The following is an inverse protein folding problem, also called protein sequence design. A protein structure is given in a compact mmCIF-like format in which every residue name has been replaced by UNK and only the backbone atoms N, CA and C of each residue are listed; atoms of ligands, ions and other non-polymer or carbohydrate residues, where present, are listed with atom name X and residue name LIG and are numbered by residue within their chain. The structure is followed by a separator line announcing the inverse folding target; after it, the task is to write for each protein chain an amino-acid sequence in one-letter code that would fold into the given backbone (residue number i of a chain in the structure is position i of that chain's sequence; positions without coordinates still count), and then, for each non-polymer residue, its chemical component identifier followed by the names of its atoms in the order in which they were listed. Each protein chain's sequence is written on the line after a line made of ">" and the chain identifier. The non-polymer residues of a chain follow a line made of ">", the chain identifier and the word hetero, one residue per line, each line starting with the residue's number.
data_IF_968372180091
#
_entry.id   IF_968372180091
#
_cell.length_a   1.000
_cell.length_b   1.000
_cell.length_c   1.000
_cell.angle_alpha   90.00
_cell.angle_beta   90.00
_cell.angle_gamma   90.00
#
_symmetry.space_group_name_H-M   'P 1'
#
loop_
_entity.id
_entity.type
_entity.pdbx_description
1 polymer ?
#
# COMPACT_ATOMS: atom_id res chain seq x y z
N UNK A 1 -3.28 -2.49 -0.40
CA UNK A 1 -3.58 -3.50 -1.89
C UNK A 1 -3.54 -4.84 -2.12
N UNK A 2 -3.08 -5.62 -0.68
CA UNK A 2 -3.68 -6.95 -0.88
C UNK A 2 -4.41 -7.66 -1.53
N UNK A 3 -5.68 -7.00 -0.81
CA UNK A 3 -7.28 -7.02 -1.60
C UNK A 3 -7.56 -6.91 -3.07
N UNK A 4 -6.59 -6.01 -3.25
CA UNK A 4 -6.87 -5.67 -5.03
C UNK A 4 -6.13 -6.81 -6.07
N UNK A 5 -5.22 -7.60 -5.23
CA UNK A 5 -4.46 -8.67 -5.80
C UNK A 5 -5.39 -9.68 -6.10
N UNK A 6 -5.54 -10.40 -4.13
CA UNK A 6 -6.40 -11.26 -4.17
C UNK A 6 -7.35 -11.32 -5.15
N UNK A 7 -8.58 -10.11 -5.59
CA UNK A 7 -9.51 -10.09 -6.20
C UNK A 7 -9.57 -9.90 -7.52
N UNK A 8 -8.58 -9.60 -7.89
CA UNK A 8 -8.32 -9.62 -9.42
C UNK A 8 -7.57 -10.91 -9.92
N UNK A 9 -7.00 -11.48 -8.77
CA UNK A 9 -6.40 -12.98 -9.34
C UNK A 9 -8.04 -14.20 -9.24
N UNK A 10 -8.51 -13.85 -8.33
CA UNK A 10 -9.79 -15.07 -8.14
C UNK A 10 -10.95 -14.93 -9.98
N UNK A 11 -10.96 -13.49 -10.10
CA UNK A 11 -11.55 -13.23 -11.29
C UNK A 11 -10.91 -13.82 -12.38
N UNK A 12 -9.41 -13.84 -12.77
CA UNK A 12 -8.77 -14.34 -13.62
C UNK A 12 -8.61 -15.85 -13.37
N UNK A 13 -8.72 -16.77 -12.02
CA UNK A 13 -9.03 -17.70 -11.93
C UNK A 13 -10.36 -18.63 -12.65
N UNK A 14 -11.25 -17.42 -12.14
CA UNK A 14 -12.66 -17.90 -13.03
C UNK A 14 -12.61 -17.72 -14.42
N UNK A 15 -12.36 -16.84 -15.15
CA UNK A 15 -12.14 -16.15 -16.36
C UNK A 15 -11.54 -17.55 -17.25
N UNK A 16 -10.60 -18.03 -16.92
CA UNK A 16 -9.33 -18.27 -17.56
C UNK A 16 -8.92 -20.16 -16.97
N UNK A 17 -9.95 -20.29 -16.17
CA UNK A 17 -9.65 -21.90 -15.02
C UNK A 17 -7.71 -22.19 -15.07
N UNK A 18 -6.68 -21.43 -15.07
CA UNK A 18 -5.57 -21.60 -15.04
C UNK A 18 -5.02 -21.42 -13.49
N UNK A 19 -3.80 -22.10 -13.47
CA UNK A 19 -3.17 -21.75 -11.93
C UNK A 19 -2.88 -20.33 -11.61
N UNK A 20 -2.83 -19.95 -10.43
CA UNK A 20 -2.95 -18.27 -10.01
C UNK A 20 -1.58 -17.56 -10.16
N UNK A 21 -0.60 -19.05 -10.03
CA UNK A 21 1.26 -18.73 -10.45
C UNK A 21 0.97 -17.85 -11.69
N UNK A 22 0.38 -18.68 -13.24
CA UNK A 22 0.60 -18.12 -14.50
C UNK A 22 -0.74 -17.03 -14.52
N UNK A 23 -1.28 -16.60 -13.23
CA UNK A 23 -2.15 -15.39 -13.86
C UNK A 23 -1.62 -14.40 -13.21
N UNK A 24 -0.73 -14.50 -12.23
CA UNK A 24 -0.26 -13.53 -11.61
C UNK A 24 0.70 -12.43 -12.21
N UNK A 25 1.29 -12.60 -12.85
CA UNK A 25 2.53 -11.84 -13.77
C UNK A 25 1.37 -10.60 -14.45
N UNK A 26 0.36 -11.64 -15.17
CA UNK A 26 -1.05 -10.69 -15.71
C UNK A 26 -1.69 -9.79 -15.30
N UNK A 27 -2.06 -10.46 -13.91
CA UNK A 27 -2.93 -9.75 -13.15
C UNK A 27 -2.01 -8.01 -12.19
N UNK A 28 -0.80 -8.67 -11.59
CA UNK A 28 0.20 -7.55 -11.73
C UNK A 28 0.52 -6.82 -12.36
N UNK A 29 0.85 -6.77 -13.64
CA UNK A 29 1.06 -6.04 -15.40
C UNK A 29 -0.51 -5.24 -14.88
N UNK A 30 -1.67 -5.77 -15.14
CA UNK A 30 -3.26 -4.96 -15.40
C UNK A 30 -3.05 -4.23 -14.39
N UNK A 31 -2.54 -4.20 -12.83
CA UNK A 31 -2.48 -3.72 -11.81
C UNK A 31 -1.85 -2.17 -12.14
N UNK A 32 -0.70 -2.46 -12.36
CA UNK A 32 0.58 -1.48 -12.31
C UNK A 32 -0.04 -0.59 -13.89
N UNK A 33 -0.55 -0.71 -14.74
CA UNK A 33 -1.30 0.09 -15.88
C UNK A 33 -2.98 0.32 -15.68
N UNK A 34 -3.33 0.17 -14.26
CA UNK A 34 -4.33 0.73 -14.02
C UNK A 34 -4.53 1.90 -12.93
N UNK A 35 -5.00 3.46 -13.52
CA UNK A 35 -4.94 4.64 -12.85
C UNK A 35 -5.68 4.11 -11.28
N UNK A 36 -4.94 4.47 -10.52
CA UNK A 36 -5.36 4.94 -8.93
C UNK A 36 -6.43 6.19 -9.05
N UNK A 37 -7.72 5.72 -8.74
CA UNK A 37 -8.84 6.34 -8.65
C UNK A 37 -8.16 7.84 -7.45
N UNK A 38 -7.35 8.21 -6.84
CA UNK A 38 -7.18 9.45 -6.33
C UNK A 38 -5.95 10.12 -6.39
N UNK A 39 -4.97 9.91 -7.41
CA UNK A 39 -4.14 10.29 -8.14
C UNK A 39 -4.54 10.57 -10.09
N UNK A 40 -5.16 9.85 -10.05
CA UNK A 40 -5.12 10.07 -11.66
C UNK A 40 -4.15 9.05 -12.63
N UNK A 41 -3.20 8.63 -11.97
CA UNK A 41 -1.85 8.14 -12.74
C UNK A 41 -1.68 6.88 -12.30
N UNK A 42 -1.07 5.96 -13.17
CA UNK A 42 -0.73 4.74 -12.85
C UNK A 42 0.75 4.56 -12.25
N UNK A 43 0.95 3.24 -11.64
CA UNK A 43 1.48 3.33 -10.48
C UNK A 43 3.04 3.22 -11.30
N UNK A 44 2.84 2.42 -12.69
CA UNK A 44 3.80 2.06 -13.49
C UNK A 44 4.64 3.40 -13.81
N UNK A 45 3.55 4.68 -14.27
CA UNK A 45 3.94 5.66 -14.55
C UNK A 45 4.36 6.54 -13.28
N UNK A 46 4.23 6.21 -12.67
CA UNK A 46 4.64 7.13 -10.98
C UNK A 46 6.36 6.93 -10.91
N UNK A 47 6.53 5.20 -11.21
CA UNK A 47 8.17 4.62 -11.27
C UNK A 47 8.91 4.78 -12.13
N UNK A 48 8.06 4.68 -13.53
CA UNK A 48 9.24 5.41 -14.63
C UNK A 48 9.03 6.14 -15.66
N UNK A 49 7.54 6.47 -15.64
CA UNK A 49 6.47 7.52 -16.15
C UNK A 49 6.28 7.40 -17.57
N UNK A 50 6.91 6.25 -18.25
CA UNK A 50 6.38 5.87 -19.11
C UNK A 50 4.73 5.38 -19.00
N UNK A 51 4.28 5.43 -19.88
CA UNK A 51 3.15 4.58 -19.99
C UNK A 51 3.36 3.12 -20.56
N UNK A 52 2.82 2.50 -19.42
CA UNK A 52 2.99 0.73 -19.60
C UNK A 52 2.87 -0.03 -20.75
N UNK A 53 3.43 -0.33 -21.33
CA UNK A 53 3.74 -0.77 -22.66
C UNK A 53 2.73 -2.54 -22.68
N UNK A 54 1.69 -2.28 -22.95
CA UNK A 54 0.56 -3.46 -23.05
C UNK A 54 0.51 -3.65 -24.07
N UNK A 55 0.22 -5.27 -24.68
CA UNK A 55 -0.03 -5.76 -25.97
C UNK A 55 -1.30 -5.96 -26.36
N UNK A 56 -1.74 -4.51 -26.22
CA UNK A 56 -3.00 -3.93 -27.01
C UNK A 56 -3.07 -4.57 -28.53
N UNK A 57 -3.75 -5.19 -28.92
CA UNK A 57 -4.01 -5.36 -30.34
C UNK A 57 -3.81 -4.06 -31.46
N UNK A 58 -3.75 -3.27 -31.13
CA UNK A 58 -4.02 -1.83 -31.72
C UNK A 58 -3.40 -0.74 -30.96
N UNK A 59 -2.39 -0.78 -30.13
CA UNK A 59 -1.37 0.19 -29.76
C UNK A 59 0.34 0.16 -30.03
N UNK A 60 0.81 1.35 -31.26
CA UNK A 60 2.09 1.41 -31.33
C UNK A 60 3.14 1.23 -30.28
N UNK A 61 4.06 0.46 -30.52
CA UNK A 61 4.91 0.74 -29.39
C UNK A 61 5.85 2.01 -29.56
N UNK A 62 5.36 3.28 -28.82
CA UNK A 62 6.14 4.49 -29.12
C UNK A 62 7.00 4.29 -28.20
N UNK A 63 8.31 4.56 -29.25
CA UNK A 63 9.70 5.33 -28.62
C UNK A 63 9.83 6.90 -28.79
N UNK A 64 9.76 7.20 -27.25
CA UNK A 64 9.78 8.86 -27.34
C UNK A 64 11.11 9.59 -27.69
N UNK A 65 11.24 10.88 -28.11
CA UNK A 65 12.40 11.23 -28.48
C UNK A 65 12.75 11.87 -26.86
N UNK A 66 14.62 11.71 -26.79
CA UNK A 66 15.39 12.04 -26.13
C UNK A 66 15.05 13.15 -25.30
N UNK A 67 14.58 14.09 -26.23
CA UNK A 67 14.51 15.43 -24.93
C UNK A 67 13.34 15.62 -23.81
N UNK A 68 12.61 14.74 -24.43
CA UNK A 68 11.01 14.40 -23.95
C UNK A 68 11.55 13.49 -23.11
N UNK A 69 12.43 12.49 -22.60
CA UNK A 69 12.97 11.85 -21.42
C UNK A 69 13.71 12.03 -20.98
N UNK A 70 14.35 13.39 -20.68
CA UNK A 70 15.24 14.19 -19.92
C UNK A 70 14.10 14.76 -19.25
N UNK A 71 13.09 15.99 -19.62
CA UNK A 71 12.58 17.01 -19.20
C UNK A 71 11.27 15.90 -18.19
N UNK A 72 11.13 14.36 -18.19
CA UNK A 72 9.92 13.60 -18.06
C UNK A 72 10.57 13.33 -16.92
N UNK A 73 12.13 13.02 -16.45
CA UNK A 73 12.28 12.38 -15.66
C UNK A 73 13.16 13.38 -14.42
N UNK A 74 13.13 14.79 -15.09
CA UNK A 74 13.43 15.32 -13.90
C UNK A 74 12.14 15.58 -13.35
N UNK A 75 10.59 15.86 -14.11
CA UNK A 75 9.58 15.87 -13.34
C UNK A 75 9.18 14.67 -12.57
N UNK A 76 9.56 13.25 -13.04
CA UNK A 76 9.60 12.12 -11.85
C UNK A 76 10.47 12.57 -10.84
N UNK A 77 11.73 12.83 -10.84
CA UNK A 77 12.37 13.23 -9.48
C UNK A 77 11.68 13.80 -8.73
N UNK A 78 11.16 14.70 -9.35
CA UNK A 78 10.50 15.87 -8.46
C UNK A 78 9.20 15.21 -7.66
N UNK A 79 7.85 15.13 -8.56
CA UNK A 79 6.94 13.89 -8.05
C UNK A 79 7.37 13.38 -6.60
N UNK A 80 8.63 12.26 -7.19
CA UNK A 80 8.72 11.19 -6.10
C UNK A 80 9.61 11.73 -4.63
N UNK A 81 10.48 13.13 -4.99
CA UNK A 81 10.67 13.66 -3.54
C UNK A 81 9.20 14.04 -3.12
N UNK A 82 8.67 14.87 -3.62
CA UNK A 82 7.51 15.56 -2.83
C UNK A 82 7.01 14.48 -2.31
N UNK A 83 6.68 13.48 -2.92
CA UNK A 83 6.05 11.99 -2.72
C UNK A 83 6.48 11.47 -1.08
N UNK A 84 7.95 11.64 -1.58
CA UNK A 84 8.96 11.22 0.34
C UNK A 84 7.99 12.29 0.81
N UNK A 85 8.42 13.40 0.61
CA UNK A 85 8.24 14.59 1.50
C UNK A 85 6.19 14.68 2.16
N UNK A 86 5.63 14.05 1.10
CA UNK A 86 4.30 14.17 1.63
C UNK A 86 3.53 12.53 2.51
N UNK A 87 4.39 11.54 2.15
CA UNK A 87 4.27 9.93 2.71
C UNK A 87 3.96 10.19 4.37
N UNK A 88 4.99 10.83 5.02
CA UNK A 88 4.86 11.02 6.38
C UNK A 88 3.27 11.72 6.90
N UNK A 89 2.95 12.66 6.12
CA UNK A 89 1.54 13.36 6.76
C UNK A 89 -0.12 12.60 6.21
N UNK A 90 0.39 11.66 4.85
CA UNK A 90 -0.77 10.57 4.39
C UNK A 90 -1.19 9.51 5.42
N UNK A 91 0.37 9.08 6.24
CA UNK A 91 0.23 7.87 7.00
C UNK A 91 -0.45 8.52 7.86
N UNK A 92 -0.31 9.36 9.47
CA UNK A 92 -0.96 9.99 9.92
C UNK A 92 -2.61 10.54 9.19
N UNK A 93 -3.10 10.54 8.29
CA UNK A 93 -4.40 10.76 8.15
C UNK A 93 -4.78 9.39 7.99
N UNK A 94 -4.05 8.16 7.44
CA UNK A 94 -4.32 6.55 7.19
C UNK A 94 -4.62 5.93 8.20
N UNK A 95 -4.22 6.45 9.44
CA UNK A 95 -4.40 5.76 10.84
C UNK A 95 -6.03 6.15 10.84
N UNK A 96 -7.17 5.44 10.42
CA UNK A 96 -7.98 5.00 11.24
C UNK A 96 -7.59 4.21 12.44
N UNK A 97 -7.27 4.42 13.67
CA UNK A 97 -7.23 3.47 15.07
C UNK A 97 -8.34 2.48 14.40
N UNK A 98 -8.44 1.58 14.69
CA UNK A 98 -9.18 0.61 14.56
C UNK A 98 -10.21 0.72 16.12
N UNK A 99 -9.86 1.52 16.75
CA UNK A 99 -10.70 2.07 17.76
C UNK A 99 -11.91 2.74 17.91
N UNK A 100 -12.98 1.82 17.63
CA UNK A 100 -14.34 2.96 17.66
C UNK A 100 -14.48 3.14 19.11
N UNK A 101 -13.75 4.30 19.45
CA UNK A 101 -14.27 4.58 20.93
C UNK A 101 -12.65 5.25 21.62
N UNK A 102 -13.25 6.22 22.25
CA UNK A 102 -12.41 7.49 22.93
C UNK A 102 -11.59 6.50 23.94
N UNK A 103 -10.42 5.91 23.57
CA UNK A 103 -9.53 5.00 24.45
C UNK A 103 -8.36 5.46 24.68
N UNK A 104 -8.57 6.58 26.08
CA UNK A 104 -7.13 7.36 25.79
C UNK A 104 -5.55 6.98 25.68
N UNK A 105 -4.67 7.68 24.89
CA UNK A 105 -3.34 7.14 24.89
C UNK A 105 -3.02 7.12 26.65
N UNK A 106 -2.48 6.01 26.88
CA UNK A 106 -1.83 5.84 28.33
C UNK A 106 -0.71 6.21 28.65
N UNK A 107 -0.78 7.15 30.15
CA UNK A 107 0.31 7.95 30.33
C UNK A 107 1.27 7.21 30.92
N UNK A 108 2.49 7.76 30.84
CA UNK A 108 4.09 6.93 31.55
C UNK A 108 3.71 6.83 32.61
N UNK A 109 3.95 5.67 32.95
CA UNK A 109 3.54 5.29 34.76
C UNK A 109 2.12 4.51 34.61
N UNK A 110 1.81 4.33 33.73
CA UNK A 110 -0.02 3.85 34.07
C UNK A 110 0.43 2.53 33.63
N UNK A 111 -0.69 1.54 34.59
CA UNK A 111 -0.26 -0.31 34.36
C UNK A 111 -1.47 -0.57 33.28
N UNK A 112 -1.11 -1.01 32.24
CA UNK A 112 -1.94 -1.40 31.09
C UNK A 112 -1.93 -3.32 30.86
N UNK A 113 -2.96 -3.34 30.47
CA UNK A 113 -3.17 -5.20 29.60
C UNK A 113 -2.57 -5.34 28.34
N UNK A 114 -1.91 -6.11 27.92
CA UNK A 114 -1.58 -6.23 26.38
C UNK A 114 -2.46 -6.69 26.21
N UNK A 115 -3.35 -6.69 24.80
CA UNK A 115 -3.59 -7.89 24.21
C UNK A 115 -2.93 -8.87 23.38
N UNK A 116 -2.95 -10.27 23.48
CA UNK A 116 -2.38 -11.02 22.72
C UNK A 116 -3.07 -11.71 21.63
N UNK A 117 -2.66 -11.70 20.71
CA UNK A 117 -2.99 -12.20 19.62
C UNK A 117 -2.37 -13.72 19.14
N UNK A 118 -1.16 -14.47 19.52
CA UNK A 118 -1.00 -15.73 19.47
C UNK A 118 -1.66 -16.26 20.58
N UNK A 119 -2.27 -17.14 20.16
CA UNK A 119 -2.53 -18.22 21.25
C UNK A 119 -1.96 -19.63 21.46
N UNK A 120 -1.33 -20.35 22.17
CA UNK A 120 -0.69 -21.45 21.71
C UNK A 120 -2.03 -22.48 22.39
N UNK A 121 -3.27 -22.01 23.30
CA UNK A 121 -3.89 -23.18 23.64
C UNK A 121 -5.67 -22.12 23.69
N UNK A 122 -6.69 -23.30 23.59
CA UNK A 122 -8.05 -22.51 23.61
C UNK A 122 -8.47 -21.65 24.84
N UNK A 123 -7.97 -21.56 25.61
CA UNK A 123 -7.95 -21.19 27.53
C UNK A 123 -7.18 -20.71 27.87
N UNK A 124 -6.06 -19.89 26.89
CA UNK A 124 -5.08 -18.93 26.75
C UNK A 124 -5.54 -17.89 27.36
N UNK A 125 -5.40 -17.06 28.10
CA UNK A 125 -5.81 -15.80 28.17
C UNK A 125 -6.00 -14.52 27.20
N UNK A 126 -6.86 -13.85 26.96
CA UNK A 126 -6.60 -12.48 25.58
C UNK A 126 -5.56 -11.04 25.83
N UNK A 127 -5.54 -11.50 27.41
CA UNK A 127 -4.59 -10.54 27.73
C UNK A 127 -3.44 -10.63 28.92
N UNK A 128 -2.57 -10.18 28.83
CA UNK A 128 -0.82 -10.10 29.68
C UNK A 128 -0.97 -9.25 30.54
N UNK A 129 -0.32 -8.53 31.01
CA UNK A 129 0.25 -8.53 32.54
C UNK A 129 -0.32 -8.29 33.68
N UNK A 130 -0.04 -6.96 34.61
CA UNK A 130 0.27 -5.35 34.19
C UNK A 130 1.22 -5.32 33.58
N UNK A 131 1.37 -4.18 32.54
CA UNK A 131 2.84 -3.99 32.43
C UNK A 131 2.65 -2.18 32.45
N UNK A 132 4.11 -1.72 32.92
CA UNK A 132 4.06 0.14 33.53
C UNK A 132 4.48 0.48 31.89
N UNK A 133 4.14 1.21 31.75
CA UNK A 133 4.53 2.38 30.56
C UNK A 133 5.47 2.99 30.66
N UNK A 134 6.52 2.63 30.32
CA UNK A 134 8.06 3.46 30.35
C UNK A 134 7.93 4.76 29.31
N UNK A 135 7.32 4.18 27.95
CA UNK A 135 7.79 5.76 27.17
C UNK A 135 6.24 5.39 26.05
N UNK A 136 5.79 6.69 25.93
CA UNK A 136 5.07 6.87 24.48
C UNK A 136 5.74 7.21 23.16
N UNK A 137 5.89 6.63 22.07
CA UNK A 137 6.15 7.30 20.93
C UNK A 137 5.19 7.69 20.08
N UNK A 138 5.08 8.68 19.22
CA UNK A 138 4.52 8.64 18.54
C UNK A 138 3.62 10.52 18.40
N UNK A 139 3.95 10.98 19.43
CA UNK A 139 3.42 12.22 19.73
C UNK A 139 4.25 13.24 18.90
N UNK A 140 4.20 12.93 17.72
CA UNK A 140 4.52 14.21 16.82
C UNK A 140 3.31 15.18 17.11
N UNK A 141 2.87 16.51 17.72
CA UNK A 141 2.84 17.83 17.11
C UNK A 141 2.79 18.26 16.09
#
# INVERSE_FOLDING_TARGET
>A
MNRTIKRRLVKALLEKGSSWVTSLPAVLMGIRATEATSTGITPFEIMTGRKMPLCLPNEPLVSEPIKNAIARDLFLQQVQQNLKELLPYAAIRLHKPYLQGETPMPSVGEMVMVKVFRHVGPWDANWEGPYRVLEVMGNTM
#
